data_IF_444802563803
#
_entry.id   IF_444802563803
#
_cell.length_a   1.000
_cell.length_b   1.000
_cell.length_c   1.000
_cell.angle_alpha   90.00
_cell.angle_beta   90.00
_cell.angle_gamma   90.00
#
_symmetry.space_group_name_H-M   'P 1'
#
loop_
_entity.id
_entity.type
_entity.pdbx_description
1 polymer ?
#
# COMPACT_ATOMS: atom_id res chain seq x y z
N UNK A 1 16.68 18.20 3.56
CA UNK A 1 16.02 17.16 2.70
C UNK A 1 14.66 17.04 2.75
N UNK A 2 13.77 16.55 1.77
CA UNK A 2 11.99 16.21 2.37
C UNK A 2 12.34 14.86 2.43
N UNK A 3 11.43 14.41 3.51
CA UNK A 3 11.26 13.33 3.85
C UNK A 3 10.38 12.24 2.87
N UNK A 4 10.69 10.93 3.20
CA UNK A 4 10.27 10.49 2.11
C UNK A 4 8.71 10.61 1.77
N UNK A 5 7.58 10.72 2.98
CA UNK A 5 6.48 11.04 3.12
C UNK A 5 6.23 12.55 1.39
N UNK A 6 7.30 13.46 1.65
CA UNK A 6 6.81 14.67 1.39
C UNK A 6 7.28 14.42 -0.49
N UNK A 7 8.11 13.41 -0.51
CA UNK A 7 8.13 12.95 -2.13
C UNK A 7 7.34 12.26 -2.57
N UNK A 8 6.56 11.29 -1.88
CA UNK A 8 4.84 10.90 -2.49
C UNK A 8 3.77 12.05 -2.97
N UNK A 9 4.16 13.01 -1.57
CA UNK A 9 2.98 14.00 -1.86
C UNK A 9 3.45 14.77 -2.95
N UNK A 10 4.89 15.17 -3.46
CA UNK A 10 5.24 15.64 -4.62
C UNK A 10 4.55 14.87 -5.92
N UNK A 11 4.90 13.97 -5.85
CA UNK A 11 4.32 13.06 -7.31
C UNK A 11 3.02 13.28 -7.01
N UNK A 12 1.93 13.31 -5.99
CA UNK A 12 0.13 13.20 -6.49
C UNK A 12 -0.21 14.65 -5.84
N UNK A 13 0.69 15.57 -5.63
CA UNK A 13 0.63 17.16 -6.24
C UNK A 13 0.30 16.99 -8.13
N UNK A 14 1.78 16.82 -8.04
CA UNK A 14 1.86 17.06 -9.70
C UNK A 14 0.74 16.04 -10.21
N UNK A 15 0.38 15.18 -10.11
CA UNK A 15 -0.77 14.01 -10.80
C UNK A 15 -2.09 15.07 -10.91
N UNK A 16 -2.10 15.78 -9.81
CA UNK A 16 -3.56 16.84 -9.58
C UNK A 16 -3.45 17.90 -10.34
N UNK A 17 -2.25 18.26 -11.03
CA UNK A 17 -1.90 19.39 -11.48
C UNK A 17 -1.73 18.92 -13.32
N UNK A 18 -2.10 18.36 -13.96
CA UNK A 18 -2.27 17.62 -14.82
C UNK A 18 -3.42 18.10 -15.24
N UNK A 19 -3.28 18.43 -16.80
CA UNK A 19 -3.92 19.49 -17.31
C UNK A 19 -5.54 19.16 -17.68
N UNK A 20 -5.88 18.21 -17.62
CA UNK A 20 -7.14 17.77 -17.94
C UNK A 20 -7.63 16.25 -16.66
N UNK A 21 -8.77 16.23 -16.66
CA UNK A 21 -9.30 15.08 -15.87
C UNK A 21 -8.80 13.81 -16.37
N UNK A 22 -8.90 13.69 -17.52
CA UNK A 22 -8.42 12.03 -18.11
C UNK A 22 -6.87 11.77 -17.54
N UNK A 23 -5.92 13.22 -18.05
CA UNK A 23 -4.80 12.80 -17.61
C UNK A 23 -4.33 13.07 -16.19
N UNK A 24 -5.11 13.53 -15.33
CA UNK A 24 -5.28 13.25 -13.59
C UNK A 24 -5.10 12.15 -13.37
N UNK A 25 -6.59 11.38 -13.39
CA UNK A 25 -6.79 10.23 -13.37
C UNK A 25 -5.82 8.90 -13.89
N UNK A 26 -5.29 9.28 -15.29
CA UNK A 26 -4.13 8.42 -15.54
C UNK A 26 -2.92 8.04 -14.82
N UNK A 27 -2.52 9.25 -14.39
CA UNK A 27 -1.41 9.65 -13.50
C UNK A 27 -1.66 9.12 -12.24
N UNK A 28 -2.28 9.50 -11.28
CA UNK A 28 -2.67 8.81 -10.15
C UNK A 28 -3.20 7.36 -10.26
N UNK A 29 -3.71 6.26 -11.06
CA UNK A 29 -3.88 5.24 -11.71
C UNK A 29 -2.30 4.82 -11.50
N UNK A 30 -1.56 5.46 -12.78
CA UNK A 30 -0.36 4.71 -12.60
C UNK A 30 0.81 4.62 -11.41
N UNK A 31 0.37 6.00 -10.65
CA UNK A 31 1.07 5.65 -9.11
C UNK A 31 0.79 4.15 -8.43
N UNK A 32 -0.54 4.20 -8.25
CA UNK A 32 -0.96 3.33 -7.32
C UNK A 32 -0.60 1.63 -7.83
N UNK A 33 -0.87 1.71 -9.57
CA UNK A 33 -0.18 0.14 -10.43
C UNK A 33 1.41 0.35 -9.77
N UNK A 34 2.19 1.21 -9.95
CA UNK A 34 3.78 1.39 -9.20
C UNK A 34 4.07 0.62 -8.00
N UNK A 35 2.56 1.59 -7.15
CA UNK A 35 2.70 1.23 -5.73
C UNK A 35 2.60 -0.56 -5.27
N UNK A 36 1.92 -1.14 -5.98
CA UNK A 36 1.32 -2.14 -6.04
C UNK A 36 2.45 -3.45 -6.43
N UNK A 37 3.26 -2.53 -7.75
CA UNK A 37 4.15 -4.09 -7.80
C UNK A 37 5.06 -3.52 -6.71
N UNK A 38 5.50 -2.61 -6.25
CA UNK A 38 6.48 -2.45 -5.22
C UNK A 38 6.08 -3.50 -4.17
N UNK A 39 4.78 -3.39 -3.68
CA UNK A 39 4.73 -3.82 -2.33
C UNK A 39 4.71 -5.14 -2.82
N UNK A 40 4.37 -6.02 -4.11
CA UNK A 40 4.25 -7.29 -4.15
C UNK A 40 6.14 -7.66 -3.80
N UNK A 41 7.15 -6.91 -4.42
CA UNK A 41 8.09 -7.09 -4.09
C UNK A 41 8.69 -7.11 -2.78
N UNK A 42 8.26 -6.32 -2.06
CA UNK A 42 8.39 -6.26 -0.60
C UNK A 42 7.86 -6.93 0.23
N UNK A 43 6.68 -7.61 0.16
CA UNK A 43 6.07 -8.48 0.39
C UNK A 43 6.94 -10.44 0.64
N UNK A 44 6.95 -10.27 -0.85
CA UNK A 44 7.72 -11.42 -0.70
C UNK A 44 9.29 -11.32 0.06
N UNK A 45 9.95 -10.42 0.12
CA UNK A 45 11.08 -10.53 1.30
C UNK A 45 10.69 -10.78 2.47
N UNK A 46 9.61 -10.03 3.02
CA UNK A 46 8.82 -10.45 3.87
C UNK A 46 8.56 -11.63 4.45
N UNK A 47 8.00 -12.28 3.64
CA UNK A 47 7.16 -13.40 3.99
C UNK A 47 8.30 -14.61 3.63
N UNK A 48 9.79 -14.57 3.03
CA UNK A 48 10.33 -15.67 2.82
C UNK A 48 11.44 -15.35 4.33
N UNK A 49 11.51 -14.09 4.78
CA UNK A 49 11.94 -13.54 6.46
C UNK A 49 11.03 -14.65 7.43
N UNK A 50 10.03 -14.45 7.51
CA UNK A 50 8.70 -15.17 8.10
C UNK A 50 8.96 -16.62 8.21
N UNK A 51 9.29 -17.31 7.22
CA UNK A 51 9.26 -18.77 6.59
C UNK A 51 10.70 -19.08 7.27
N UNK A 52 11.82 -18.25 7.44
CA UNK A 52 13.18 -18.15 7.90
C UNK A 52 12.49 -18.90 9.62
N UNK A 53 12.02 -17.26 10.07
CA UNK A 53 11.41 -17.39 11.55
C UNK A 53 10.94 -18.36 11.93
N UNK A 54 9.63 -18.95 11.41
CA UNK A 54 9.23 -20.06 11.38
C UNK A 54 9.65 -21.37 11.44
N UNK A 55 10.75 -21.77 10.67
CA UNK A 55 11.65 -22.70 10.59
C UNK A 55 12.81 -22.27 12.07
N UNK A 56 13.33 -21.49 12.69
CA UNK A 56 13.94 -21.23 13.66
C UNK A 56 13.20 -21.79 15.16
N UNK A 57 11.67 -21.20 14.94
CA UNK A 57 10.88 -21.53 16.02
C UNK A 57 10.13 -22.18 16.28
N UNK A 58 10.05 -23.40 15.50
CA UNK A 58 9.36 -24.52 15.59
C UNK A 58 8.99 -25.04 16.43
N UNK A 59 7.68 -25.75 16.97
CA UNK A 59 7.82 -26.17 18.58
C UNK A 59 7.61 -24.92 19.47
N UNK A 60 7.70 -23.62 19.69
CA UNK A 60 7.51 -22.76 19.88
C UNK A 60 6.16 -22.45 20.64
N UNK A 61 5.38 -22.88 19.91
CA UNK A 61 4.14 -22.84 20.40
C UNK A 61 3.17 -21.56 19.90
N UNK A 62 3.98 -20.03 19.12
CA UNK A 62 3.42 -18.94 18.31
C UNK A 62 2.88 -18.89 17.59
N UNK A 63 2.57 -19.91 16.76
CA UNK A 63 2.19 -20.36 15.94
C UNK A 63 3.19 -19.44 14.56
N UNK A 64 2.78 -19.30 13.44
CA UNK A 64 3.37 -19.15 12.12
C UNK A 64 2.92 -17.46 12.10
N UNK A 65 4.59 -17.12 11.73
CA UNK A 65 4.83 -15.77 11.45
C UNK A 65 4.31 -14.98 10.33
N UNK A 66 4.94 -16.55 9.44
CA UNK A 66 4.32 -16.52 7.60
C UNK A 66 2.53 -16.28 7.92
N UNK A 67 1.69 -17.48 8.40
CA UNK A 67 0.54 -17.12 8.11
C UNK A 67 -0.24 -16.07 8.92
N UNK A 68 0.58 -15.05 10.14
CA UNK A 68 -0.07 -14.22 10.45
C UNK A 68 0.29 -12.94 9.68
N UNK A 69 1.36 -12.74 8.99
CA UNK A 69 1.64 -11.96 8.10
C UNK A 69 0.43 -11.91 6.76
N UNK A 70 0.38 -13.14 6.31
CA UNK A 70 -0.41 -13.27 5.48
C UNK A 70 -1.89 -12.69 5.34
N UNK A 71 -2.82 -13.25 6.83
CA UNK A 71 -3.73 -12.76 7.12
C UNK A 71 -3.89 -11.49 7.09
N UNK A 72 -2.46 -10.40 8.37
CA UNK A 72 -2.71 -9.00 7.86
C UNK A 72 -2.95 -8.51 6.49
N UNK A 73 -2.00 -8.94 5.85
CA UNK A 73 -2.10 -8.12 4.38
C UNK A 73 -3.82 -8.12 3.67
N UNK A 74 -3.87 -9.40 3.72
CA UNK A 74 -5.58 -9.53 3.43
C UNK A 74 -6.53 -8.47 4.49
N UNK A 75 -6.55 -8.17 4.95
CA UNK A 75 -7.26 -7.49 6.25
C UNK A 75 -6.71 -6.36 5.79
N UNK A 76 -5.52 -5.95 5.27
CA UNK A 76 -5.04 -4.10 5.00
C UNK A 76 -5.79 -3.87 3.82
N UNK A 77 -5.52 -5.16 2.88
CA UNK A 77 -5.92 -4.59 1.23
C UNK A 77 -7.66 -4.57 1.41
N UNK A 78 -8.71 -5.11 2.44
CA UNK A 78 -9.73 -4.80 2.45
C UNK A 78 -9.85 -3.74 2.80
N UNK A 79 -9.81 -3.59 3.87
CA UNK A 79 -9.25 -2.11 4.59
C UNK A 79 -9.12 -1.13 3.59
N UNK A 80 -7.91 -0.97 2.76
CA UNK A 80 -7.83 -0.39 1.71
C UNK A 80 -8.88 0.16 0.72
N UNK A 81 -9.46 -0.75 -0.01
CA UNK A 81 -9.66 -0.94 -1.03
C UNK A 81 -11.68 -0.22 -0.16
N UNK A 82 -12.01 -0.63 1.08
CA UNK A 82 -13.09 -0.05 1.64
C UNK A 82 -12.87 1.38 1.77
N UNK A 83 -11.90 1.98 2.37
CA UNK A 83 -11.65 3.15 2.38
C UNK A 83 -11.75 3.97 1.55
N UNK A 84 -10.84 3.86 0.42
CA UNK A 84 -10.58 4.76 -0.75
C UNK A 84 -11.64 4.20 -1.91
N UNK A 85 -12.05 3.28 -2.27
CA UNK A 85 -13.44 3.11 -3.11
C UNK A 85 -15.17 3.35 -2.17
N UNK A 86 -14.93 3.17 -1.10
CA UNK A 86 -16.35 3.43 -0.46
C UNK A 86 -16.50 4.34 0.25
N UNK A 87 -15.10 5.41 0.81
CA UNK A 87 -15.50 5.87 1.90
C UNK A 87 -15.05 7.42 0.97
N UNK A 88 -13.87 7.56 0.12
CA UNK A 88 -13.52 8.62 -0.07
C UNK A 88 -14.05 8.34 -1.80
N UNK A 89 -14.42 7.42 -2.39
CA UNK A 89 -14.79 7.41 -3.41
C UNK A 89 -16.55 8.16 -3.40
N UNK A 90 -16.71 7.77 -2.09
CA UNK A 90 -18.74 8.20 -2.14
C UNK A 90 -19.32 9.44 -3.00
N UNK A 91 -18.45 10.58 -2.75
CA UNK A 91 -18.67 12.07 -3.56
C UNK A 91 -19.26 12.02 -4.49
N UNK A 92 -18.98 10.98 -5.40
CA UNK A 92 -19.10 11.01 -6.91
C UNK A 92 -18.84 11.92 -7.25
N UNK A 93 -19.50 12.22 -8.81
CA UNK A 93 -18.75 12.91 -9.86
C UNK A 93 -17.72 12.97 -10.91
N UNK A 94 -17.55 13.25 -11.78
CA UNK A 94 -16.54 13.58 -12.42
C UNK A 94 -14.91 13.08 -12.19
N UNK A 95 -14.55 13.83 -11.11
CA UNK A 95 -13.07 13.56 -10.82
C UNK A 95 -12.91 12.71 -9.87
N UNK A 96 -14.38 12.02 -9.70
CA UNK A 96 -13.98 10.87 -7.98
C UNK A 96 -13.03 9.82 -8.17
N UNK A 97 -12.44 9.14 -9.16
CA UNK A 97 -11.49 8.01 -9.67
C UNK A 97 -10.21 8.77 -9.19
N UNK A 98 -10.14 9.78 -9.95
CA UNK A 98 -8.66 10.85 -9.38
C UNK A 98 -8.25 10.68 -8.08
N UNK A 99 -9.27 10.90 -6.98
CA UNK A 99 -9.02 10.87 -5.43
C UNK A 99 -9.09 9.40 -5.09
N UNK A 100 -9.81 8.44 -5.75
CA UNK A 100 -9.78 7.26 -5.18
C UNK A 100 -8.61 6.31 -5.68
N UNK A 101 -7.78 6.89 -6.71
CA UNK A 101 -6.23 6.61 -7.00
C UNK A 101 -5.49 6.86 -6.61
N UNK A 102 -5.90 7.89 -6.20
CA UNK A 102 -4.86 9.05 -5.12
C UNK A 102 -4.56 8.36 -4.30
N UNK A 103 -5.67 8.07 -3.48
CA UNK A 103 -5.75 7.00 -2.19
C UNK A 103 -5.21 6.05 -2.10
N UNK A 104 -5.71 5.36 -3.42
CA UNK A 104 -5.29 3.47 -3.36
C UNK A 104 -3.63 3.64 -3.10
N UNK A 105 -2.93 4.83 -3.98
CA UNK A 105 -1.43 5.27 -4.06
C UNK A 105 -1.15 4.94 -2.71
N UNK A 106 -1.54 5.95 -1.87
CA UNK A 106 -1.07 6.70 -1.01
C UNK A 106 -1.04 5.60 0.20
N UNK A 107 -2.26 4.83 0.30
CA UNK A 107 -2.12 3.77 1.27
C UNK A 107 -0.89 2.52 1.06
N UNK A 108 -1.13 2.32 -0.24
CA UNK A 108 -0.32 1.42 -0.48
C UNK A 108 1.33 1.61 -0.11
N UNK A 109 1.37 2.90 -0.30
CA UNK A 109 3.25 3.37 -0.23
C UNK A 109 3.14 3.08 1.41
N UNK A 110 2.16 3.83 2.08
CA UNK A 110 2.45 3.43 3.51
C UNK A 110 2.56 2.20 4.09
N UNK A 111 2.00 1.23 3.65
CA UNK A 111 1.67 -0.32 3.32
C UNK A 111 3.56 -0.64 3.37
N UNK A 112 4.08 -0.01 2.29
CA UNK A 112 5.29 -0.54 1.84
C UNK A 112 5.87 -0.19 3.26
N UNK A 113 6.06 1.10 3.35
CA UNK A 113 7.49 1.74 4.77
C UNK A 113 6.65 0.60 6.11
N UNK A 114 5.51 0.40 6.02
CA UNK A 114 5.22 -0.62 7.67
C UNK A 114 5.68 -1.62 7.11
N UNK A 115 5.45 -2.77 5.61
CA UNK A 115 6.10 -3.78 5.67
C UNK A 115 7.78 -3.63 5.61
N UNK A 116 8.28 -2.38 5.74
CA UNK A 116 9.92 -2.47 5.33
C UNK A 116 10.32 -2.52 6.85
N UNK A 117 9.63 -2.61 8.08
CA UNK A 117 9.56 -2.34 9.38
C UNK A 117 10.32 -3.62 9.76
N UNK A 118 11.08 -4.70 10.40
CA UNK A 118 11.15 -6.03 10.26
C UNK A 118 9.69 -6.42 11.53
N UNK A 119 9.17 -7.66 11.43
CA UNK A 119 7.87 -7.43 11.88
C UNK A 119 8.09 -7.83 13.59
N UNK A 120 8.95 -8.45 13.55
CA UNK A 120 9.31 -8.35 15.75
C UNK A 120 9.65 -7.40 16.11
N UNK A 121 9.64 -5.76 15.44
CA UNK A 121 9.88 -4.53 15.65
C UNK A 121 9.03 -3.55 15.72
N UNK A 122 7.75 -4.16 15.08
CA UNK A 122 6.24 -3.34 15.32
C UNK A 122 5.87 -3.36 16.40
#
# INVERSE_FOLDING_TARGET
MPSFAQAEDADLVRCLNAPTGSEQKQCTQALFQNAVEEMKKVHVRVMEKAAEADARNSGSGDGSAAAAIAASQRAWEIYRDAECRDVVGRGGGSGRMVWVFGCLAEKTRDRIRELNIPFDQR
#
